data_IF_179532299451
#
_entry.id   IF_179532299451
#
_cell.length_a   1.000
_cell.length_b   1.000
_cell.length_c   1.000
_cell.angle_alpha   90.00
_cell.angle_beta   90.00
_cell.angle_gamma   90.00
#
_symmetry.space_group_name_H-M   'P 1'
#
loop_
_entity.id
_entity.type
_entity.pdbx_description
1 polymer ?
#
# COMPACT_ATOMS: atom_id res chain seq x y z
N UNK A 1 39.16 8.56 -30.42
CA UNK A 1 38.40 9.15 -29.97
C UNK A 1 38.31 8.43 -28.77
N UNK A 2 38.86 9.12 -27.50
CA UNK A 2 38.75 8.67 -26.19
C UNK A 2 37.88 8.75 -25.71
N UNK A 3 37.01 7.70 -24.99
CA UNK A 3 35.75 7.89 -23.87
C UNK A 3 36.15 8.60 -22.97
N UNK A 4 35.49 9.70 -22.34
CA UNK A 4 35.73 10.81 -21.19
C UNK A 4 35.39 9.01 -19.98
N UNK A 5 36.26 9.32 -19.02
CA UNK A 5 36.26 8.49 -17.57
C UNK A 5 35.12 9.18 -16.50
N UNK A 6 34.52 8.29 -16.17
CA UNK A 6 33.15 8.90 -14.95
C UNK A 6 33.97 9.10 -13.85
N UNK A 7 34.39 10.10 -13.31
CA UNK A 7 34.51 10.70 -12.03
C UNK A 7 33.62 9.43 -10.82
N UNK A 8 34.81 8.68 -9.97
CA UNK A 8 34.04 8.05 -8.33
C UNK A 8 32.87 9.27 -8.27
N UNK A 9 31.27 8.93 -7.89
CA UNK A 9 30.42 9.69 -6.81
C UNK A 9 30.86 9.64 -5.70
N UNK A 10 30.79 11.19 -5.22
CA UNK A 10 31.35 11.46 -3.79
C UNK A 10 30.74 10.68 -2.84
N UNK A 11 31.56 10.28 -1.56
CA UNK A 11 30.76 9.86 -0.56
C UNK A 11 29.55 10.58 -0.36
N UNK A 12 28.25 10.07 0.49
CA UNK A 12 26.94 10.76 1.02
C UNK A 12 27.87 11.09 2.03
N UNK A 13 27.38 12.53 2.93
CA UNK A 13 27.79 12.77 3.91
C UNK A 13 26.98 11.98 5.04
N UNK A 14 27.83 11.55 6.08
CA UNK A 14 27.26 10.16 7.00
C UNK A 14 26.32 11.14 7.93
N UNK A 15 24.99 10.74 8.10
CA UNK A 15 23.61 11.19 8.33
C UNK A 15 24.50 11.59 10.48
N UNK A 16 24.08 12.68 10.54
CA UNK A 16 24.51 13.20 11.26
C UNK A 16 23.70 12.75 12.35
N UNK A 17 24.08 12.20 13.84
CA UNK A 17 22.63 11.77 15.05
C UNK A 17 22.18 13.30 15.57
N UNK A 18 21.31 13.40 15.92
CA UNK A 18 20.48 14.71 16.21
C UNK A 18 21.28 14.92 16.96
N UNK A 19 21.73 16.04 17.20
CA UNK A 19 23.13 16.87 17.96
C UNK A 19 21.64 17.11 19.36
N UNK A 20 22.77 16.39 20.49
CA UNK A 20 22.55 16.48 21.65
C UNK A 20 22.90 18.02 22.69
N UNK A 21 21.56 19.03 22.60
CA UNK A 21 21.49 20.29 23.90
C UNK A 21 22.09 19.77 24.89
N UNK A 22 23.11 20.43 25.33
CA UNK A 22 23.77 20.63 26.73
C UNK A 22 22.72 21.36 27.80
N UNK A 23 22.21 20.33 28.69
CA UNK A 23 21.19 20.43 29.91
C UNK A 23 21.31 19.17 30.58
N UNK A 24 21.45 19.69 32.16
CA UNK A 24 21.20 19.20 33.00
C UNK A 24 20.97 17.35 33.78
N UNK A 25 22.15 17.02 34.47
CA UNK A 25 22.59 15.36 34.62
C UNK A 25 21.41 14.64 35.39
N UNK A 26 20.09 15.44 35.45
CA UNK A 26 18.59 14.85 36.24
C UNK A 26 17.93 14.32 35.20
N UNK A 27 17.86 14.71 33.92
CA UNK A 27 16.66 14.33 32.69
C UNK A 27 17.19 13.38 32.02
N UNK A 28 17.02 12.09 32.34
CA UNK A 28 17.33 10.84 31.61
C UNK A 28 16.02 10.74 30.63
N UNK A 29 16.45 11.57 29.46
CA UNK A 29 16.02 12.02 27.97
C UNK A 29 15.24 10.32 28.01
N UNK A 30 13.75 10.85 28.12
CA UNK A 30 12.52 9.83 27.89
C UNK A 30 12.59 9.96 26.54
N UNK A 31 13.31 8.17 26.18
CA UNK A 31 13.26 7.67 25.05
C UNK A 31 11.82 6.96 24.65
N UNK A 32 11.15 6.87 23.65
CA UNK A 32 10.31 6.04 23.20
C UNK A 32 10.25 4.62 23.04
N UNK A 33 11.66 4.54 22.97
CA UNK A 33 12.68 3.04 22.25
C UNK A 33 13.44 2.69 22.81
N UNK A 34 13.95 1.54 23.20
CA UNK A 34 15.91 1.07 23.57
C UNK A 34 16.58 1.52 22.27
N UNK A 35 17.17 1.79 22.59
CA UNK A 35 18.24 1.97 21.70
C UNK A 35 18.97 0.72 20.98
N UNK A 36 19.39 0.83 19.82
CA UNK A 36 19.37 -0.36 18.60
C UNK A 36 20.79 -1.04 18.98
N UNK A 37 21.81 -0.10 19.83
CA UNK A 37 22.88 -1.06 20.72
C UNK A 37 22.78 -1.79 21.54
N UNK A 38 21.17 -1.72 22.21
CA UNK A 38 21.26 -2.73 23.25
C UNK A 38 20.13 -3.65 23.24
N UNK A 39 19.70 -4.02 22.16
CA UNK A 39 18.44 -4.81 21.60
C UNK A 39 19.04 -6.16 21.82
N UNK A 40 19.99 -6.81 22.15
CA UNK A 40 20.34 -7.91 22.70
C UNK A 40 20.21 -8.47 23.99
N UNK A 41 20.29 -7.25 24.92
CA UNK A 41 19.76 -6.88 26.35
C UNK A 41 19.04 -5.74 26.94
N UNK A 42 17.27 -5.75 26.64
CA UNK A 42 16.82 -4.62 27.63
C UNK A 42 15.82 -5.39 29.02
N UNK A 43 16.13 -4.30 29.83
CA UNK A 43 15.54 -4.96 31.17
C UNK A 43 14.13 -4.47 31.17
N UNK A 44 12.39 -4.69 31.34
CA UNK A 44 11.66 -4.22 31.53
C UNK A 44 10.75 -4.80 32.46
N UNK A 45 9.82 -4.22 33.48
CA UNK A 45 9.10 -4.56 34.27
C UNK A 45 8.18 -5.33 34.12
N UNK A 46 8.19 -6.41 34.66
CA UNK A 46 6.86 -7.64 34.54
C UNK A 46 5.30 -6.74 34.65
N UNK A 47 4.91 -6.31 33.93
CA UNK A 47 3.43 -5.55 34.09
C UNK A 47 2.40 -6.53 34.67
N UNK A 48 2.95 -8.05 34.39
CA UNK A 48 1.56 -9.26 35.38
C UNK A 48 2.07 -9.27 37.25
N UNK A 49 3.37 -8.93 37.40
CA UNK A 49 3.87 -9.08 38.65
C UNK A 49 3.16 -7.67 39.86
N UNK A 50 2.53 -6.50 39.31
CA UNK A 50 1.80 -6.01 39.74
C UNK A 50 1.49 -5.97 40.82
N UNK A 51 1.78 -5.59 42.12
CA UNK A 51 2.80 -4.28 42.61
C UNK A 51 4.16 -4.64 42.19
N UNK A 52 4.55 -5.82 42.28
CA UNK A 52 5.95 -6.23 42.66
C UNK A 52 6.75 -5.79 41.31
N UNK A 53 7.46 -5.13 41.82
CA UNK A 53 8.39 -4.85 40.62
C UNK A 53 10.03 -6.21 40.22
N UNK A 54 9.32 -6.60 39.67
CA UNK A 54 9.91 -8.18 38.61
C UNK A 54 10.95 -7.19 37.23
N UNK A 55 11.98 -7.64 37.33
CA UNK A 55 12.43 -7.36 36.34
C UNK A 55 12.80 -8.50 35.09
N UNK A 56 12.44 -8.00 34.27
CA UNK A 56 12.58 -9.35 32.95
C UNK A 56 13.57 -8.57 31.97
N UNK A 57 14.39 -9.59 31.65
CA UNK A 57 15.46 -9.23 30.86
C UNK A 57 15.08 -10.06 29.12
N UNK A 58 15.04 -9.34 28.46
CA UNK A 58 14.18 -9.15 26.24
C UNK A 58 15.25 -9.29 25.87
N UNK A 59 15.40 -9.98 24.70
CA UNK A 59 15.76 -9.75 23.37
C UNK A 59 15.01 -9.19 22.73
N UNK A 60 15.59 -7.69 21.70
CA UNK A 60 14.54 -7.13 20.35
C UNK A 60 14.93 -7.82 19.27
N UNK A 61 14.11 -8.11 18.81
CA UNK A 61 14.52 -8.94 17.45
C UNK A 61 13.26 -8.80 16.38
N UNK A 62 13.97 -8.10 15.62
CA UNK A 62 13.12 -7.21 14.41
C UNK A 62 12.44 -8.07 14.03
N UNK A 63 11.26 -7.34 13.15
CA UNK A 63 10.21 -8.05 12.12
C UNK A 63 9.68 -7.45 11.56
N UNK A 64 8.39 -8.06 10.57
CA UNK A 64 7.63 -7.12 9.57
C UNK A 64 6.23 -8.08 10.17
N UNK A 65 5.31 -6.83 10.55
CA UNK A 65 3.87 -7.09 10.49
C UNK A 65 2.99 -7.63 9.10
N UNK A 66 2.39 -8.81 9.46
CA UNK A 66 1.75 -9.56 8.08
C UNK A 66 0.45 -9.14 8.38
N UNK A 67 0.26 -8.74 9.00
CA UNK A 67 -1.30 -8.31 8.86
C UNK A 67 -2.11 -7.71 7.44
N UNK A 68 -1.17 -6.85 6.75
CA UNK A 68 -1.54 -6.15 5.95
C UNK A 68 -0.23 -5.93 5.07
N UNK A 69 -0.28 -5.37 3.98
CA UNK A 69 1.02 -5.17 2.51
C UNK A 69 1.73 -3.85 2.91
N UNK A 70 1.41 -3.12 4.29
CA UNK A 70 2.47 -2.33 4.73
C UNK A 70 3.57 -2.74 5.05
N UNK A 71 3.68 -3.94 5.41
CA UNK A 71 4.51 -4.07 6.24
C UNK A 71 5.42 -3.85 7.02
N UNK A 72 4.41 -2.89 8.19
CA UNK A 72 5.16 -1.94 9.36
C UNK A 72 6.39 -3.10 10.12
N UNK A 73 7.60 -2.37 9.94
CA UNK A 73 9.10 -2.89 11.16
C UNK A 73 8.04 -2.85 12.50
N UNK A 74 8.12 -4.44 13.15
CA UNK A 74 7.50 -4.44 14.45
C UNK A 74 9.56 -5.24 15.47
N UNK A 75 8.84 -4.76 16.33
CA UNK A 75 10.14 -5.45 17.33
C UNK A 75 9.21 -6.46 18.09
N UNK A 76 9.92 -7.49 17.91
CA UNK A 76 9.24 -9.10 19.22
C UNK A 76 10.14 -8.61 20.19
N UNK A 77 9.84 -8.71 21.60
CA UNK A 77 10.17 -8.62 22.51
C UNK A 77 10.45 -10.27 23.34
N UNK A 78 11.89 -10.84 23.23
CA UNK A 78 11.73 -11.92 23.42
C UNK A 78 12.42 -12.32 25.03
N UNK A 79 11.39 -13.01 25.88
CA UNK A 79 12.01 -12.73 26.94
C UNK A 79 13.14 -14.16 26.71
N UNK A 80 14.16 -13.66 27.14
CA UNK A 80 15.38 -14.51 27.15
C UNK A 80 15.73 -15.80 28.27
N UNK A 81 14.64 -15.88 29.62
CA UNK A 81 14.74 -17.21 30.37
C UNK A 81 13.64 -18.03 29.69
N UNK A 82 12.81 -17.60 28.63
CA UNK A 82 11.65 -18.52 28.57
C UNK A 82 11.75 -18.68 26.71
N UNK A 83 11.92 -17.74 25.93
CA UNK A 83 12.32 -17.52 24.67
C UNK A 83 11.06 -17.31 24.25
N UNK A 84 9.81 -16.94 24.84
CA UNK A 84 8.65 -16.71 24.39
C UNK A 84 8.73 -14.89 24.26
N UNK A 85 7.67 -14.98 23.03
CA UNK A 85 7.58 -13.24 22.65
C UNK A 85 6.63 -12.90 24.07
N UNK A 86 7.04 -11.78 24.34
CA UNK A 86 6.24 -11.14 25.69
C UNK A 86 5.25 -10.16 24.85
N UNK A 87 5.79 -9.33 23.97
CA UNK A 87 4.70 -8.34 23.44
C UNK A 87 5.42 -8.06 21.72
N UNK A 88 4.51 -7.26 21.29
CA UNK A 88 5.03 -6.41 19.68
C UNK A 88 5.49 -4.72 20.31
N UNK A 89 6.19 -4.40 19.67
CA UNK A 89 5.95 -3.00 19.67
C UNK A 89 6.57 -2.41 18.36
N UNK A 90 6.40 -1.10 17.80
CA UNK A 90 6.92 -0.95 16.47
C UNK A 90 8.45 -0.30 16.26
N UNK A 91 9.44 -1.24 15.39
CA UNK A 91 10.47 -0.93 14.72
C UNK A 91 10.85 0.50 14.36
N UNK A 92 11.77 1.64 15.50
CA UNK A 92 12.08 3.12 15.06
C UNK A 92 13.02 2.79 13.99
N UNK A 93 13.91 2.10 13.84
CA UNK A 93 14.46 1.74 11.97
C UNK A 93 13.82 1.72 11.29
N UNK A 94 12.66 1.04 10.98
CA UNK A 94 11.79 0.73 9.86
C UNK A 94 12.04 1.56 8.87
N UNK A 95 12.26 1.97 7.88
CA UNK A 95 12.52 3.19 6.95
C UNK A 95 10.87 3.69 6.69
N UNK A 96 9.75 2.59 6.26
CA UNK A 96 8.74 3.68 6.16
C UNK A 96 7.71 3.66 7.60
N UNK A 97 7.48 2.89 8.23
CA UNK A 97 6.61 2.93 9.41
C UNK A 97 7.23 3.71 10.69
N UNK A 98 8.84 3.73 10.98
CA UNK A 98 9.64 4.92 11.62
C UNK A 98 8.71 4.41 13.37
N UNK A 99 8.72 3.13 13.41
CA UNK A 99 8.50 3.07 15.05
C UNK A 99 6.45 3.29 15.26
N UNK A 100 6.02 3.52 13.89
CA UNK A 100 4.67 3.85 14.45
C UNK A 100 3.46 2.49 13.71
N UNK A 101 3.14 1.55 14.64
CA UNK A 101 2.09 0.47 14.46
C UNK A 101 0.87 1.22 14.51
N UNK A 102 -0.18 0.76 13.70
CA UNK A 102 -1.63 0.70 14.17
C UNK A 102 -1.74 -0.38 15.11
N UNK A 103 -3.30 -0.44 15.66
CA UNK A 103 -3.30 -1.27 16.71
C UNK A 103 -3.04 -3.03 16.18
N UNK A 104 -3.34 -3.37 14.75
CA UNK A 104 -3.25 -4.62 14.37
C UNK A 104 -1.68 -5.51 14.63
N UNK A 105 -0.87 -4.38 14.61
CA UNK A 105 1.01 -4.90 14.90
C UNK A 105 1.10 -5.12 16.25
N UNK A 106 1.19 -4.51 16.99
CA UNK A 106 1.05 -5.29 18.48
C UNK A 106 -0.10 -6.40 19.06
N UNK A 107 -1.19 -6.34 18.54
CA UNK A 107 -2.12 -7.18 18.34
C UNK A 107 -1.69 -9.07 17.93
N UNK A 108 -0.45 -8.76 16.86
CA UNK A 108 -0.04 -9.71 16.04
C UNK A 108 0.43 -11.08 17.35
N UNK A 109 0.52 -10.81 18.56
CA UNK A 109 1.05 -11.72 19.67
C UNK A 109 -0.40 -12.70 19.61
N UNK A 110 -1.40 -12.32 19.64
CA UNK A 110 -2.69 -13.08 19.87
C UNK A 110 -2.69 -14.06 18.99
N UNK A 111 -1.75 -13.69 17.35
CA UNK A 111 -2.02 -14.76 16.61
C UNK A 111 -0.95 -16.13 16.98
N UNK A 112 0.16 -15.40 17.13
CA UNK A 112 1.61 -16.16 17.76
C UNK A 112 0.70 -17.07 18.76
N UNK A 113 0.23 -16.78 19.59
CA UNK A 113 -0.54 -17.35 20.86
C UNK A 113 -1.83 -18.18 20.74
N UNK A 114 -2.51 -18.07 19.58
CA UNK A 114 -3.84 -18.36 19.06
C UNK A 114 -4.23 -20.02 19.68
N UNK A 115 -5.09 -19.93 20.75
CA UNK A 115 -5.27 -21.54 21.14
C UNK A 115 -6.09 -21.98 20.00
N UNK A 116 -6.51 -21.82 19.04
CA UNK A 116 -6.91 -22.13 18.23
C UNK A 116 -6.21 -22.47 16.47
N UNK A 117 -5.26 -22.27 17.23
CA UNK A 117 -4.04 -22.88 16.15
C UNK A 117 -3.63 -23.97 15.62
N UNK A 118 -4.21 -24.89 14.46
CA UNK A 118 -3.50 -25.61 13.78
C UNK A 118 -1.77 -26.19 13.92
N UNK A 119 -1.81 -27.00 14.71
CA UNK A 119 0.20 -27.08 15.27
C UNK A 119 0.42 -28.40 14.44
N UNK A 120 -0.27 -29.30 14.09
CA UNK A 120 0.13 -30.57 12.96
C UNK A 120 -0.73 -30.77 11.79
N UNK A 121 -0.48 -31.51 10.54
CA UNK A 121 -0.95 -31.73 9.42
C UNK A 121 -2.08 -32.88 10.18
N UNK A 122 -3.68 -32.33 8.99
CA UNK A 122 -4.26 -33.05 9.56
C UNK A 122 -5.22 -33.43 8.05
N UNK A 123 -6.11 -34.67 8.33
CA UNK A 123 -6.29 -35.28 7.37
C UNK A 123 -7.72 -35.17 7.76
N UNK A 124 -9.01 -34.74 6.55
CA UNK A 124 -10.17 -35.27 6.93
C UNK A 124 -10.65 -36.45 6.49
N UNK A 125 -11.46 -37.13 7.51
CA UNK A 125 -11.96 -38.68 7.58
C UNK A 125 -13.14 -39.12 7.20
N UNK A 126 -14.09 -37.90 7.56
CA UNK A 126 -15.63 -37.90 6.96
C UNK A 126 -15.73 -37.26 5.99
N UNK A 127 -17.59 -37.09 5.56
CA UNK A 127 -17.52 -36.36 4.48
C UNK A 127 -17.74 -34.67 4.99
N UNK A 128 -17.70 -34.25 3.29
CA UNK A 128 -17.14 -32.72 3.56
C UNK A 128 -18.09 -32.12 3.85
N UNK A 129 -17.82 -31.38 5.11
CA UNK A 129 -18.74 -30.56 5.76
C UNK A 129 -18.78 -31.21 7.12
N UNK A 130 -19.31 -32.41 7.71
CA UNK A 130 -18.87 -32.88 8.84
C UNK A 130 -17.47 -32.84 9.90
N UNK A 131 -16.68 -31.61 9.59
CA UNK A 131 -15.63 -31.71 10.76
C UNK A 131 -14.77 -32.35 11.24
N UNK A 132 -15.01 -33.53 10.36
CA UNK A 132 -14.12 -34.90 11.05
C UNK A 132 -12.45 -34.61 10.56
N UNK A 133 -11.71 -34.56 11.44
CA UNK A 133 -10.27 -34.96 11.19
C UNK A 133 -9.76 -35.76 11.99
N UNK A 134 -8.19 -35.81 11.41
CA UNK A 134 -7.28 -36.76 12.41
C UNK A 134 -6.24 -36.08 12.10
N UNK A 135 -5.34 -36.76 13.16
CA UNK A 135 -3.73 -36.26 12.71
C UNK A 135 -3.15 -36.93 12.11
N UNK A 136 -2.50 -36.71 11.45
CA UNK A 136 -1.11 -37.37 10.39
C UNK A 136 0.21 -36.55 10.60
N UNK A 137 1.22 -37.38 10.50
CA UNK A 137 2.87 -37.69 10.55
C UNK A 137 2.78 -36.02 8.93
N UNK A 138 4.06 -35.34 9.11
CA UNK A 138 4.26 -34.62 8.09
C UNK A 138 4.88 -35.05 6.89
N UNK A 139 5.44 -36.50 6.70
CA UNK A 139 5.77 -37.57 5.48
C UNK A 139 4.58 -38.29 5.17
N UNK A 140 3.47 -38.41 5.91
CA UNK A 140 2.14 -39.31 5.57
C UNK A 140 1.30 -38.22 4.57
N UNK A 141 1.56 -36.80 4.95
CA UNK A 141 0.66 -35.38 4.35
C UNK A 141 1.48 -35.24 2.98
N UNK A 142 2.99 -35.33 3.35
CA UNK A 142 3.99 -35.32 2.19
C UNK A 142 3.58 -35.94 1.02
N UNK A 143 3.91 -36.94 1.43
CA UNK A 143 3.70 -38.30 -0.04
C UNK A 143 2.40 -38.91 -0.43
N UNK A 144 1.67 -38.70 0.39
CA UNK A 144 -0.49 -38.66 0.28
C UNK A 144 -0.48 -37.22 -0.64
N UNK A 145 0.38 -36.27 -0.55
CA UNK A 145 -0.15 -35.01 -1.34
C UNK A 145 0.88 -35.00 -2.67
N UNK A 146 2.09 -35.30 -2.62
CA UNK A 146 2.74 -35.91 -3.58
C UNK A 146 2.81 -36.78 -4.86
N UNK A 147 2.26 -37.87 -3.62
CA UNK A 147 1.74 -39.19 -4.92
C UNK A 147 0.69 -38.57 -5.58
N UNK A 148 -0.54 -37.92 -5.58
CA UNK A 148 -1.29 -37.38 -6.04
C UNK A 148 -1.01 -35.98 -7.11
N UNK A 149 0.07 -35.50 -7.31
CA UNK A 149 0.21 -34.81 -7.80
C UNK A 149 1.00 -35.40 -9.01
N UNK A 150 2.11 -36.31 -8.76
CA UNK A 150 3.04 -37.17 -9.54
C UNK A 150 1.89 -38.68 -10.05
N UNK A 151 0.81 -38.78 -9.93
CA UNK A 151 -0.20 -39.51 -10.76
C UNK A 151 -0.40 -38.60 -11.87
N UNK A 152 -0.93 -37.21 -10.93
CA UNK A 152 -1.88 -36.53 -12.54
C UNK A 152 -0.67 -36.07 -13.48
N UNK A 153 0.96 -36.00 -13.28
CA UNK A 153 1.89 -36.04 -14.60
C UNK A 153 2.18 -37.17 -15.05
N UNK A 154 2.12 -38.56 -14.73
CA UNK A 154 2.53 -39.55 -15.19
C UNK A 154 1.15 -39.89 -16.23
N UNK A 155 0.06 -39.57 -15.90
CA UNK A 155 -0.83 -39.21 -16.33
C UNK A 155 -1.22 -38.49 -17.42
N UNK A 156 -0.21 -37.41 -17.70
CA UNK A 156 -0.33 -36.00 -18.45
C UNK A 156 -1.40 -35.41 -18.47
N UNK A 157 -2.10 -34.99 -16.92
CA UNK A 157 -3.55 -34.22 -16.30
C UNK A 157 -2.78 -32.88 -15.68
N UNK A 158 -1.77 -32.23 -16.23
CA UNK A 158 -1.49 -31.19 -15.80
C UNK A 158 -2.23 -30.42 -15.19
N UNK A 159 -3.12 -29.77 -15.99
CA UNK A 159 -4.49 -28.59 -15.55
C UNK A 159 -5.17 -29.14 -14.39
N UNK A 160 -5.48 -30.29 -13.49
CA UNK A 160 -5.84 -30.75 -12.35
C UNK A 160 -4.78 -30.41 -11.02
N UNK A 161 -3.77 -29.41 -11.48
CA UNK A 161 -2.80 -29.16 -10.09
C UNK A 161 -3.30 -27.49 -10.27
N UNK A 162 -3.93 -26.98 -8.83
CA UNK A 162 -3.59 -25.21 -8.59
C UNK A 162 -3.39 -25.05 -7.45
N UNK A 163 -2.51 -24.19 -7.65
CA UNK A 163 -1.88 -23.75 -6.13
C UNK A 163 -2.83 -22.04 -6.24
N UNK A 164 -3.44 -21.95 -5.11
CA UNK A 164 -4.52 -21.28 -4.99
C UNK A 164 -3.40 -20.17 -3.10
N UNK A 165 -3.24 -19.42 -3.73
CA UNK A 165 -2.35 -18.07 -2.82
C UNK A 165 -3.05 -16.85 -1.76
N UNK A 166 -3.36 -17.02 -0.92
CA UNK A 166 -3.93 -15.89 -0.19
C UNK A 166 -2.69 -14.75 0.19
N UNK A 167 -1.94 -14.94 1.29
CA UNK A 167 -0.64 -13.86 1.76
C UNK A 167 0.55 -14.67 1.08
N UNK A 168 0.88 -13.64 0.08
CA UNK A 168 2.55 -14.54 -0.29
C UNK A 168 3.67 -14.16 0.94
N UNK A 169 3.96 -15.20 1.41
CA UNK A 169 5.30 -14.66 2.58
C UNK A 169 6.85 -14.63 1.60
N UNK A 170 6.74 -15.56 0.70
CA UNK A 170 7.79 -16.08 -0.10
C UNK A 170 8.38 -14.47 -1.34
N UNK A 171 9.24 -14.77 -1.88
CA UNK A 171 9.85 -14.10 -3.36
C UNK A 171 9.63 -15.01 -4.19
N UNK A 172 8.20 -15.42 -4.78
CA UNK A 172 7.83 -15.87 -5.92
C UNK A 172 8.35 -16.77 -6.18
N UNK A 173 8.58 -18.11 -5.43
CA UNK A 173 9.17 -19.43 -5.11
C UNK A 173 8.27 -20.19 -5.32
N UNK A 174 6.86 -20.02 -5.25
CA UNK A 174 6.20 -21.62 -5.73
C UNK A 174 5.72 -21.03 -7.04
N UNK A 175 5.59 -20.34 -7.10
CA UNK A 175 5.38 -19.67 -8.96
C UNK A 175 6.14 -20.67 -9.99
N UNK A 176 7.57 -19.89 -9.85
CA UNK A 176 8.56 -21.28 -10.17
C UNK A 176 8.65 -22.67 -10.13
N UNK A 177 8.38 -23.02 -9.17
CA UNK A 177 8.08 -24.48 -8.57
C UNK A 177 6.99 -25.20 -9.61
N UNK A 178 6.33 -24.21 -9.60
CA UNK A 178 4.84 -24.70 -10.98
C UNK A 178 4.97 -24.51 -12.44
N UNK A 179 6.10 -23.21 -12.64
CA UNK A 179 5.89 -23.26 -14.04
C UNK A 179 7.30 -24.61 -14.44
N UNK A 180 8.00 -24.75 -13.82
CA UNK A 180 9.01 -25.80 -13.66
C UNK A 180 8.33 -26.87 -14.25
N UNK A 181 6.93 -27.32 -13.34
CA UNK A 181 6.26 -28.60 -13.57
C UNK A 181 5.73 -28.73 -14.93
N UNK A 182 5.31 -27.22 -15.56
CA UNK A 182 4.71 -27.39 -17.02
C UNK A 182 3.37 -26.89 -16.50
N UNK A 183 3.21 -26.58 -15.08
CA UNK A 183 1.72 -26.03 -14.63
C UNK A 183 1.08 -24.73 -14.79
N UNK A 184 0.29 -24.34 -15.99
CA UNK A 184 -0.20 -22.57 -15.59
C UNK A 184 -2.03 -22.79 -14.47
N UNK A 185 -1.49 -23.01 -13.47
CA UNK A 185 -2.24 -23.33 -12.13
C UNK A 185 -2.23 -22.42 -11.33
N UNK A 186 -1.97 -21.38 -11.35
CA UNK A 186 -1.71 -20.38 -10.56
C UNK A 186 -2.81 -19.26 -10.25
N UNK A 187 -3.61 -19.18 -8.65
CA UNK A 187 -4.35 -18.16 -8.79
C UNK A 187 -3.87 -17.75 -7.14
N UNK A 188 -4.01 -15.97 -7.47
CA UNK A 188 -3.96 -15.02 -6.01
C UNK A 188 -4.83 -14.44 -5.71
N UNK A 189 -5.01 -13.90 -4.23
CA UNK A 189 -5.86 -13.22 -3.92
C UNK A 189 -6.11 -12.07 -4.28
N UNK A 190 -5.06 -11.50 -5.14
CA UNK A 190 -5.09 -10.09 -5.93
C UNK A 190 -6.37 -9.99 -6.87
N UNK A 191 -7.06 -10.64 -7.66
CA UNK A 191 -8.05 -10.46 -7.62
C UNK A 191 -9.33 -9.89 -7.62
N UNK A 192 -9.63 -10.60 -5.89
CA UNK A 192 -10.40 -10.19 -5.14
C UNK A 192 -10.13 -8.72 -4.42
N UNK A 193 -8.76 -8.91 -4.38
CA UNK A 193 -7.99 -8.03 -3.33
C UNK A 193 -7.74 -5.92 -4.45
N UNK A 194 -7.30 -5.89 -4.72
CA UNK A 194 -7.02 -4.77 -5.53
C UNK A 194 -6.75 -4.22 -7.10
N UNK A 195 -6.95 -5.34 -8.02
CA UNK A 195 -6.57 -5.99 -9.24
C UNK A 195 -7.28 -4.66 -10.17
N UNK A 196 -8.47 -4.16 -9.64
CA UNK A 196 -9.12 -3.46 -10.68
C UNK A 196 -9.10 -2.07 -10.27
N UNK A 197 -8.13 -1.67 -8.89
CA UNK A 197 -7.62 -0.38 -9.05
C UNK A 197 -5.96 0.01 -9.64
N UNK A 198 -5.64 -1.57 -9.90
CA UNK A 198 -3.93 -1.86 -10.96
C UNK A 198 -4.22 -1.59 -11.79
N UNK A 199 -5.06 -1.72 -12.90
CA UNK A 199 -5.03 -1.68 -14.16
C UNK A 199 -4.97 -0.55 -14.50
N UNK A 200 -5.50 0.89 -14.24
CA UNK A 200 -5.09 2.01 -14.44
C UNK A 200 -3.73 2.59 -14.29
N UNK A 201 -3.19 2.44 -13.29
CA UNK A 201 -1.80 2.36 -13.03
C UNK A 201 -0.75 1.09 -14.07
N UNK A 202 -1.12 0.16 -14.19
CA UNK A 202 -0.43 -0.33 -15.20
C UNK A 202 -0.41 -0.24 -16.74
N UNK A 203 -1.77 0.27 -17.05
CA UNK A 203 -1.72 0.56 -18.55
C UNK A 203 -1.10 2.41 -18.24
N UNK A 204 -1.12 2.81 -17.56
CA UNK A 204 -0.88 4.45 -17.94
C UNK A 204 1.38 4.59 -17.45
N UNK A 205 1.12 3.69 -16.64
CA UNK A 205 2.67 3.70 -15.76
C UNK A 205 3.71 2.77 -15.88
N UNK A 206 2.99 1.52 -16.47
CA UNK A 206 3.58 0.08 -16.58
C UNK A 206 3.77 -0.25 -15.01
N UNK A 207 3.58 0.18 -13.86
CA UNK A 207 3.77 -0.16 -12.55
C UNK A 207 2.68 -0.49 -11.62
N UNK A 208 2.84 -1.73 -10.56
CA UNK A 208 1.49 -2.21 -10.29
C UNK A 208 0.90 -0.75 -9.11
N UNK A 209 2.15 -0.05 -8.34
CA UNK A 209 1.65 0.86 -7.70
C UNK A 209 2.50 2.26 -7.64
N UNK A 210 2.66 3.68 -7.90
CA UNK A 210 3.19 4.60 -7.31
C UNK A 210 3.66 4.97 -5.83
N UNK A 211 4.46 5.26 -6.01
CA UNK A 211 4.94 5.69 -4.42
C UNK A 211 4.86 6.61 -3.99
N UNK A 212 3.33 7.83 -4.01
CA UNK A 212 3.54 9.56 -3.95
C UNK A 212 4.39 9.60 -3.00
N UNK A 213 4.70 11.27 -3.35
CA UNK A 213 5.72 12.02 -2.42
C UNK A 213 4.69 12.55 -1.63
N UNK A 214 3.53 12.21 -1.00
CA UNK A 214 2.93 13.08 -0.14
C UNK A 214 3.55 14.29 0.91
N UNK A 215 4.70 13.95 1.07
CA UNK A 215 5.11 15.01 2.51
C UNK A 215 5.94 16.19 1.46
N UNK A 216 5.88 16.32 0.05
CA UNK A 216 6.10 17.63 -0.59
C UNK A 216 5.20 18.05 -1.66
N UNK A 217 4.06 17.28 -1.51
CA UNK A 217 2.62 17.79 -2.43
C UNK A 217 2.26 18.70 -2.00
N UNK A 218 1.37 19.66 -2.52
CA UNK A 218 0.76 20.94 -2.38
C UNK A 218 -1.15 20.59 -2.05
N UNK A 219 -0.75 19.64 -2.90
CA UNK A 219 -2.50 18.73 -2.93
C UNK A 219 -2.48 17.14 -3.14
N UNK A 220 -3.26 16.57 -2.08
CA UNK A 220 -3.11 14.90 -2.17
C UNK A 220 -4.24 15.07 -2.22
N UNK A 221 -4.84 14.24 -2.95
CA UNK A 221 -5.99 13.34 -4.08
C UNK A 221 -6.43 11.95 -3.50
N UNK A 222 -7.08 12.09 -2.51
CA UNK A 222 -7.12 10.42 -1.78
C UNK A 222 -8.04 9.79 -2.11
N UNK A 223 -8.27 8.50 -2.88
CA UNK A 223 -9.77 8.09 -3.70
C UNK A 223 -9.80 6.41 -2.84
N UNK A 224 -10.85 6.51 -2.28
CA UNK A 224 -11.02 5.30 -1.18
C UNK A 224 -9.58 4.58 -0.46
N UNK A 225 -9.37 5.90 0.33
CA UNK A 225 -7.71 6.21 0.61
C UNK A 225 -8.06 6.13 2.37
N UNK A 226 -8.17 5.20 3.17
CA UNK A 226 -8.34 5.59 4.31
C UNK A 226 -6.72 5.39 5.33
N UNK A 227 -6.37 6.58 6.10
CA UNK A 227 -5.55 6.64 6.89
C UNK A 227 -5.54 5.74 8.18
N UNK A 228 -7.00 5.53 8.61
CA UNK A 228 -7.10 4.87 10.08
C UNK A 228 -7.05 3.53 9.91
N UNK A 229 -7.62 2.97 8.87
CA UNK A 229 -8.11 1.52 8.21
C UNK A 229 -7.73 0.76 7.19
N UNK A 230 -7.22 1.90 6.29
CA UNK A 230 -6.38 1.36 5.05
C UNK A 230 -5.17 0.34 4.99
N UNK A 231 -5.32 -0.20 4.27
CA UNK A 231 -4.13 -1.04 3.64
C UNK A 231 -2.97 -0.47 3.01
N UNK A 232 -2.03 -0.34 3.77
CA UNK A 232 -0.93 0.51 3.19
C UNK A 232 -0.56 2.08 3.82
N UNK A 233 -1.82 2.13 4.83
CA UNK A 233 -1.61 3.81 5.08
C UNK A 233 -1.03 3.81 6.46
N UNK A 234 -0.01 3.32 7.12
CA UNK A 234 0.73 3.88 8.55
C UNK A 234 1.69 4.75 7.73
N UNK A 235 2.42 3.84 7.05
CA UNK A 235 3.82 4.50 6.23
C UNK A 235 3.21 6.17 5.39
N UNK A 236 2.35 5.95 4.86
CA UNK A 236 2.19 7.05 4.18
C UNK A 236 0.83 8.04 4.83
N UNK A 237 0.30 7.69 5.70
CA UNK A 237 -0.66 8.61 6.39
C UNK A 237 0.45 9.46 7.06
N UNK A 238 1.85 9.14 7.72
CA UNK A 238 2.53 9.55 8.55
C UNK A 238 3.00 11.31 7.37
N UNK A 239 3.47 10.36 5.73
CA UNK A 239 3.95 11.79 5.02
C UNK A 239 2.71 12.67 4.62
N UNK A 240 1.31 12.30 4.17
CA UNK A 240 0.15 12.78 4.55
C UNK A 240 -0.53 14.18 5.12
N UNK A 241 -0.12 13.67 6.78
CA UNK A 241 -0.07 14.60 7.65
C UNK A 241 0.94 15.34 7.62
N UNK A 242 1.96 15.19 7.31
CA UNK A 242 3.79 15.66 7.06
C UNK A 242 3.22 16.72 5.88
N UNK A 243 2.72 16.19 4.99
CA UNK A 243 2.83 17.05 3.53
C UNK A 243 1.48 17.90 4.04
N UNK A 244 0.07 18.06 4.72
CA UNK A 244 -0.85 18.89 5.32
C UNK A 244 -0.35 19.63 6.69
N UNK A 245 0.64 19.28 7.12
CA UNK A 245 1.23 20.40 8.21
C UNK A 245 2.14 20.83 7.71
N UNK A 246 2.91 20.24 6.62
CA UNK A 246 3.30 21.88 5.21
C UNK A 246 2.61 22.40 4.40
N UNK A 247 1.04 22.54 4.39
CA UNK A 247 0.19 23.63 4.12
C UNK A 247 -0.32 22.35 2.62
N UNK A 248 -0.16 21.72 2.49
CA UNK A 248 -0.95 20.86 1.75
C UNK A 248 -2.47 20.75 1.64
N UNK A 249 -3.24 21.14 0.71
CA UNK A 249 -4.96 21.07 0.49
C UNK A 249 -4.42 19.23 0.78
N UNK A 250 -5.74 18.94 1.52
CA UNK A 250 -6.31 17.38 1.37
C UNK A 250 -7.59 17.08 1.08
N UNK A 251 -7.56 16.51 -0.72
CA UNK A 251 -8.64 15.91 -1.03
C UNK A 251 -9.26 14.73 -0.61
N UNK A 252 -10.71 14.11 -0.18
CA UNK A 252 -10.80 13.08 0.05
C UNK A 252 -12.24 12.77 -0.87
N UNK A 253 -12.11 11.65 -1.46
CA UNK A 253 -13.15 11.05 -2.07
C UNK A 253 -13.67 9.57 -1.78
N UNK A 254 -14.29 9.26 -0.74
CA UNK A 254 -15.45 8.69 -0.53
C UNK A 254 -16.66 8.44 0.04
N UNK A 255 -17.48 7.70 -0.16
CA UNK A 255 -18.97 7.53 -0.14
C UNK A 255 -19.23 7.82 1.21
N UNK A 256 -18.16 7.42 2.49
CA UNK A 256 -18.74 7.55 3.98
C UNK A 256 -17.61 8.84 4.07
N UNK A 257 -18.26 9.61 6.00
CA UNK A 257 -17.59 10.33 6.17
C UNK A 257 -16.19 9.90 6.97
N UNK A 258 -15.17 9.01 6.82
CA UNK A 258 -14.25 8.52 7.11
C UNK A 258 -13.19 9.68 8.49
N UNK A 259 -12.38 8.66 8.97
CA UNK A 259 -12.17 9.89 9.96
C UNK A 259 -10.70 9.92 9.29
N UNK A 260 -10.25 9.86 7.83
CA UNK A 260 -9.60 10.54 7.11
C UNK A 260 -10.36 11.73 6.27
N UNK A 261 -11.60 11.57 5.63
CA UNK A 261 -12.38 12.30 5.03
C UNK A 261 -12.57 13.72 6.08
N UNK A 262 -12.59 12.96 7.75
CA UNK A 262 -12.75 14.18 8.52
C UNK A 262 -11.52 15.00 9.06
N UNK A 263 -10.50 14.89 8.45
CA UNK A 263 -9.24 15.40 8.31
C UNK A 263 -8.52 16.06 7.24
N UNK A 264 -9.77 15.91 5.94
CA UNK A 264 -9.47 16.53 4.84
C UNK A 264 -10.22 18.05 4.58
N UNK A 265 -9.57 18.23 3.53
CA UNK A 265 -10.20 20.31 3.90
C UNK A 265 -11.37 20.19 2.62
N UNK A 266 -11.29 19.27 1.87
CA UNK A 266 -12.19 18.52 1.07
C UNK A 266 -12.89 17.32 1.12
N UNK A 267 -14.17 17.22 1.18
CA UNK A 267 -14.55 16.17 1.15
C UNK A 267 -15.51 15.70 0.23
N UNK A 268 -15.45 14.88 -1.05
CA UNK A 268 -16.51 14.69 -1.93
C UNK A 268 -17.06 13.29 -2.07
N UNK A 269 -18.12 13.24 -1.67
CA UNK A 269 -18.78 11.78 -1.68
C UNK A 269 -19.63 11.32 -2.85
N UNK A 270 -19.50 11.18 -3.83
CA UNK A 270 -20.18 10.66 -4.80
C UNK A 270 -20.72 9.16 -4.73
N UNK A 271 -21.69 9.10 -5.50
CA UNK A 271 -22.38 8.02 -5.26
C UNK A 271 -21.51 6.87 -6.03
N UNK A 272 -21.45 5.44 -5.35
CA UNK A 272 -20.86 4.40 -5.89
C UNK A 272 -20.35 3.98 -7.01
N UNK A 273 -19.12 3.80 -7.48
CA UNK A 273 -19.06 3.63 -8.92
C UNK A 273 -19.15 5.20 -10.49
N UNK A 274 -19.35 6.14 -9.70
CA UNK A 274 -19.67 7.39 -10.66
C UNK A 274 -18.37 8.26 -10.29
N UNK A 275 -17.33 7.69 -9.89
CA UNK A 275 -15.88 8.27 -9.62
C UNK A 275 -15.37 9.09 -10.45
N UNK A 276 -15.68 8.07 -11.89
CA UNK A 276 -14.62 8.09 -13.32
C UNK A 276 -15.30 9.11 -13.62
N UNK A 277 -16.77 9.59 -13.77
CA UNK A 277 -16.92 10.85 -14.36
C UNK A 277 -16.93 11.90 -13.75
N UNK A 278 -16.78 11.80 -12.20
CA UNK A 278 -16.05 13.04 -11.30
C UNK A 278 -14.99 13.40 -11.86
N UNK A 279 -13.89 12.82 -12.23
CA UNK A 279 -12.67 12.54 -12.40
C UNK A 279 -12.37 13.03 -13.68
N UNK A 280 -13.02 12.85 -14.85
CA UNK A 280 -13.17 13.08 -16.06
C UNK A 280 -13.41 14.74 -16.29
N UNK A 281 -14.54 15.01 -15.46
CA UNK A 281 -14.74 16.37 -15.09
C UNK A 281 -14.27 17.22 -14.93
N UNK A 282 -13.34 16.80 -13.68
CA UNK A 282 -12.25 17.65 -13.06
C UNK A 282 -11.10 18.08 -14.36
N UNK A 283 -10.82 16.80 -15.27
CA UNK A 283 -9.30 16.81 -15.96
C UNK A 283 -10.04 17.62 -16.83
N UNK A 284 -11.35 17.91 -17.54
CA UNK A 284 -12.01 18.60 -18.24
C UNK A 284 -11.71 20.22 -17.75
N UNK A 285 -12.16 20.52 -16.77
CA UNK A 285 -11.93 21.70 -16.16
C UNK A 285 -10.48 22.43 -15.92
N UNK A 286 -9.52 21.47 -15.73
CA UNK A 286 -8.06 21.64 -15.69
C UNK A 286 -7.87 21.97 -16.80
N UNK A 287 -8.35 21.30 -18.03
CA UNK A 287 -7.92 21.60 -19.50
C UNK A 287 -8.44 22.96 -20.27
N UNK A 288 -9.85 22.98 -19.45
CA UNK A 288 -10.57 24.46 -19.77
C UNK A 288 -9.78 25.79 -19.51
N UNK A 289 -9.46 25.34 -17.98
CA UNK A 289 -8.26 26.39 -17.21
C UNK A 289 -6.90 26.87 -17.17
N UNK A 290 -6.42 25.47 -18.63
CA UNK A 290 -4.74 25.69 -19.09
C UNK A 290 -4.30 25.56 -18.05
N UNK A 291 -4.81 24.88 -16.71
CA UNK A 291 -4.04 24.39 -15.43
C UNK A 291 -3.09 22.99 -15.46
N UNK A 292 -2.99 22.60 -16.67
CA UNK A 292 -2.48 21.00 -16.81
C UNK A 292 -1.16 21.12 -17.23
N UNK A 293 -0.22 19.91 -16.90
CA UNK A 293 1.01 19.94 -17.58
C UNK A 293 1.59 19.78 -18.48
N UNK A 294 1.18 20.41 -19.61
CA UNK A 294 1.20 20.56 -20.99
C UNK A 294 2.44 20.28 -21.75
N UNK A 295 3.82 20.65 -20.76
CA UNK A 295 5.05 20.16 -21.31
C UNK A 295 5.38 19.00 -20.94
N UNK A 296 4.84 18.04 -19.37
CA UNK A 296 5.01 17.25 -19.04
C UNK A 296 4.26 15.76 -20.55
N UNK A 297 3.07 16.51 -20.35
CA UNK A 297 2.41 15.59 -21.30
C UNK A 297 2.97 15.30 -22.88
N UNK A 298 3.28 16.57 -23.32
CA UNK A 298 3.81 16.82 -24.77
C UNK A 298 5.49 15.67 -25.09
N UNK A 299 5.78 15.46 -23.79
CA UNK A 299 7.47 14.66 -23.49
C UNK A 299 7.07 13.60 -23.35
N UNK A 300 5.95 12.64 -22.17
CA UNK A 300 5.85 11.76 -22.10
C UNK A 300 4.35 10.80 -22.27
N UNK A 301 4.02 11.90 -22.79
CA UNK A 301 2.31 10.96 -23.33
C UNK A 301 2.30 10.41 -24.32
N UNK A 302 1.82 9.59 -24.86
CA UNK A 302 1.95 9.14 -26.64
C UNK A 302 0.22 9.80 -27.21
N UNK A 303 0.67 11.17 -27.28
CA UNK A 303 -0.52 12.09 -27.72
C UNK A 303 -0.68 11.88 -29.07
N UNK A 304 0.32 11.86 -30.02
CA UNK A 304 0.02 11.98 -31.22
C UNK A 304 -0.47 10.47 -31.82
N UNK A 305 -0.58 8.99 -31.37
CA UNK A 305 -1.35 7.97 -31.12
C UNK A 305 -2.59 8.64 -31.07
N UNK A 306 -3.07 8.92 -29.88
CA UNK A 306 -3.55 9.36 -29.30
C UNK A 306 -5.05 10.20 -30.67
N UNK A 307 -4.44 11.29 -31.10
CA UNK A 307 -4.69 12.46 -32.19
C UNK A 307 -5.14 11.49 -33.62
N UNK A 308 -3.94 10.72 -34.01
CA UNK A 308 -4.16 9.78 -35.62
C UNK A 308 -5.52 8.59 -35.02
N UNK A 309 -5.75 7.75 -33.87
CA UNK A 309 -6.83 7.08 -33.59
C UNK A 309 -7.71 8.06 -33.23
N UNK A 310 -8.07 8.97 -32.26
CA UNK A 310 -8.79 9.53 -32.01
C UNK A 310 -10.01 10.57 -33.11
N UNK A 311 -8.98 11.48 -33.40
CA UNK A 311 -9.09 12.50 -34.44
C UNK A 311 -8.28 12.68 -35.59
N UNK A 312 -8.60 11.96 -36.50
CA UNK A 312 -7.79 11.97 -37.76
C UNK A 312 -8.38 12.87 -38.69
N UNK A 313 -9.28 13.70 -38.13
CA UNK A 313 -9.94 15.24 -38.76
C UNK A 313 -8.65 16.55 -39.02
N UNK A 314 -7.91 16.12 -37.70
CA UNK A 314 -6.82 17.25 -36.71
C UNK A 314 -5.81 16.69 -37.38
N UNK A 315 -4.74 17.83 -37.67
CA UNK A 315 -3.97 17.62 -38.23
C UNK A 315 -2.83 16.98 -36.77
N UNK A 316 -1.92 16.49 -36.57
CA UNK A 316 -0.96 15.18 -35.97
C UNK A 316 -0.31 16.36 -35.30
N UNK A 317 -0.56 17.22 -33.95
CA UNK A 317 0.59 18.42 -33.80
C UNK A 317 -0.14 18.77 -32.52
N UNK A 318 0.75 19.08 -31.28
CA UNK A 318 0.66 18.90 -30.30
C UNK A 318 -0.92 20.21 -29.95
N UNK A 319 -0.57 21.27 -30.51
CA UNK A 319 -1.65 22.56 -30.41
C UNK A 319 -2.73 21.81 -29.98
N UNK A 320 -3.25 20.88 -31.28
CA UNK A 320 -4.40 20.19 -31.42
C UNK A 320 -4.89 19.39 -30.23
N UNK A 321 -3.94 18.61 -29.17
CA UNK A 321 -4.26 17.29 -28.13
C UNK A 321 -5.52 18.63 -27.32
N UNK A 322 -5.07 19.78 -26.84
CA UNK A 322 -5.58 20.07 -25.93
C UNK A 322 -7.57 20.37 -25.98
N UNK A 323 -7.61 20.67 -27.46
CA UNK A 323 -9.26 21.14 -27.67
C UNK A 323 -9.66 19.57 -28.42
N UNK A 324 -8.72 18.41 -28.62
CA UNK A 324 -9.34 17.28 -29.22
C UNK A 324 -9.65 16.36 -27.60
N UNK A 325 -9.07 16.85 -26.29
CA UNK A 325 -9.48 16.27 -24.64
C UNK A 325 -10.95 16.99 -24.81
N UNK A 326 -10.62 18.04 -24.78
CA UNK A 326 -12.24 18.67 -24.38
C UNK A 326 -13.04 18.29 -25.28
N UNK A 327 -12.98 17.97 -26.50
CA UNK A 327 -14.28 17.64 -27.31
C UNK A 327 -14.42 16.08 -26.95
N UNK A 328 -13.49 15.26 -26.84
CA UNK A 328 -13.78 14.08 -25.70
C UNK A 328 -14.20 13.78 -24.77
N UNK A 329 -14.41 14.90 -23.98
CA UNK A 329 -14.74 14.72 -22.65
C UNK A 329 -15.86 15.94 -22.96
N UNK A 330 -16.52 16.38 -23.65
CA UNK A 330 -17.81 16.98 -23.90
C UNK A 330 -19.04 16.78 -22.94
N UNK A 331 -19.32 15.69 -22.48
CA UNK A 331 -20.41 15.07 -21.76
C UNK A 331 -20.18 15.67 -20.50
N UNK A 332 -18.62 15.32 -20.23
CA UNK A 332 -18.57 15.43 -18.18
C UNK A 332 -18.50 17.44 -17.93
N UNK A 333 -19.45 17.65 -18.57
CA UNK A 333 -19.52 18.90 -17.57
C UNK A 333 -19.89 18.99 -16.08
N UNK A 334 -19.71 20.33 -15.39
CA UNK A 334 -19.74 20.19 -13.78
C UNK A 334 -20.75 19.71 -13.41
N UNK A 335 -22.14 20.58 -14.22
CA UNK A 335 -23.63 20.12 -14.02
C UNK A 335 -23.60 18.67 -14.05
N UNK A 336 -23.04 18.38 -15.41
CA UNK A 336 -23.54 16.77 -14.95
C UNK A 336 -23.24 16.20 -14.12
N UNK A 337 -21.67 16.32 -13.72
CA UNK A 337 -21.27 15.31 -12.40
C UNK A 337 -21.77 15.68 -11.63
N UNK A 338 -22.37 16.85 -11.31
CA UNK A 338 -23.09 16.83 -10.26
C UNK A 338 -24.54 16.35 -10.10
N UNK A 339 -24.97 15.93 -11.02
CA UNK A 339 -26.05 15.24 -11.24
C UNK A 339 -26.14 14.01 -11.03
N UNK A 340 -24.97 13.19 -12.06
CA UNK A 340 -24.57 12.16 -11.71
C UNK A 340 -24.27 11.57 -10.59
N UNK A 341 -23.21 12.52 -9.83
CA UNK A 341 -22.30 11.87 -8.74
C UNK A 341 -22.85 12.75 -7.50
N UNK A 342 -23.89 13.05 -7.30
CA UNK A 342 -24.32 13.80 -6.58
C UNK A 342 -23.49 14.58 -5.36
N UNK A 343 -22.41 15.17 -6.09
CA UNK A 343 -21.55 16.13 -5.46
C UNK A 343 -22.13 17.55 -5.86
N UNK A 344 -21.96 18.33 -5.25
CA UNK A 344 -22.70 20.23 -5.31
C UNK A 344 -21.51 20.36 -6.64
N UNK A 345 -21.83 21.24 -8.06
CA UNK A 345 -21.34 21.98 -8.88
C UNK A 345 -20.10 23.00 -8.93
N UNK A 346 -20.37 23.61 -7.20
CA UNK A 346 -19.56 24.77 -7.12
C UNK A 346 -17.75 23.96 -6.53
N UNK A 347 -18.44 22.12 -5.78
CA UNK A 347 -17.29 21.55 -4.81
C UNK A 347 -16.68 21.27 -5.95
N UNK A 348 -16.78 20.97 -7.51
CA UNK A 348 -16.00 20.44 -8.36
C UNK A 348 -15.30 20.99 -8.80
N UNK A 349 -15.92 22.69 -9.19
CA UNK A 349 -14.97 23.68 -9.65
C UNK A 349 -14.07 24.11 -8.62
N UNK A 350 -14.24 24.22 -7.61
CA UNK A 350 -13.23 24.74 -6.41
C UNK A 350 -12.09 23.70 -6.22
N UNK A 351 -12.42 22.09 -6.12
CA UNK A 351 -11.49 20.85 -5.75
C UNK A 351 -10.57 21.00 -7.42
N UNK A 352 -11.12 21.62 -8.71
CA UNK A 352 -10.32 21.59 -10.16
C UNK A 352 -9.25 22.70 -10.14
N UNK A 353 -10.05 24.23 -9.25
CA UNK A 353 -8.75 24.94 -9.05
C UNK A 353 -7.87 24.58 -8.56
N UNK A 354 -8.25 23.75 -7.05
CA UNK A 354 -6.85 23.57 -6.25
C UNK A 354 -6.28 22.43 -6.93
N UNK A 355 -6.43 21.91 -7.47
CA UNK A 355 -5.25 21.10 -8.54
C UNK A 355 -4.55 21.48 -9.04
N UNK A 356 -5.25 22.46 -9.80
CA UNK A 356 -4.62 23.29 -10.98
C UNK A 356 -3.46 24.26 -9.92
N UNK A 357 -3.70 24.75 -9.29
CA UNK A 357 -2.57 25.53 -8.35
C UNK A 357 -1.72 24.72 -7.91
N UNK A 358 -1.71 23.60 -7.58
CA UNK A 358 -1.02 22.16 -7.53
C UNK A 358 0.25 22.06 -8.37
N UNK A 359 -0.13 22.61 -9.32
CA UNK A 359 0.55 21.69 -10.85
C UNK A 359 2.12 21.33 -9.92
N UNK A 360 2.61 20.25 -10.75
CA UNK A 360 3.96 19.86 -11.02
C UNK A 360 4.19 19.51 -9.32
N UNK A 361 3.22 19.45 -7.96
CA UNK A 361 3.16 18.66 -7.13
C UNK A 361 2.14 18.11 -6.34
N UNK A 362 1.35 17.62 -7.73
CA UNK A 362 0.00 17.13 -7.06
C UNK A 362 0.57 15.38 -6.90
N UNK A 363 -0.32 14.89 -6.11
CA UNK A 363 -0.14 13.65 -5.50
C UNK A 363 -1.58 12.89 -5.06
N UNK A 364 -1.34 12.09 -5.87
CA UNK A 364 -2.79 11.29 -5.91
C UNK A 364 -2.22 9.74 -5.49
N UNK A 365 -3.60 9.16 -4.71
CA UNK A 365 -3.42 7.65 -4.52
C UNK A 365 -5.12 7.31 -4.33
N UNK A 366 -5.81 5.94 -5.69
CA UNK A 366 -6.71 4.80 -5.11
C UNK A 366 -6.09 3.64 -5.11
N UNK A 367 -6.63 3.41 -3.68
CA UNK A 367 -6.82 2.04 -3.09
C UNK A 367 -7.51 1.08 -3.64
N UNK A 368 -8.53 0.82 -3.40
CA UNK A 368 -9.63 -0.09 -4.07
C UNK A 368 -10.81 0.82 -5.26
N UNK A 369 -11.08 1.20 -5.27
CA UNK A 369 -12.24 2.33 -6.32
C UNK A 369 -11.81 1.43 -7.53
N UNK A 370 -12.43 0.69 -8.36
CA UNK A 370 -12.03 -0.14 -9.46
C UNK A 370 -12.35 0.93 -10.49
N UNK A 371 -13.54 1.68 -10.05
CA UNK A 371 -14.25 2.77 -11.28
C UNK A 371 -13.16 4.00 -11.28
N UNK A 372 -12.96 4.21 -10.38
CA UNK A 372 -12.23 5.19 -10.54
C UNK A 372 -10.69 4.94 -10.77
N UNK A 373 -10.30 3.46 -10.76
CA UNK A 373 -8.32 3.14 -11.18
C UNK A 373 -8.40 2.60 -12.42
N UNK A 374 -9.72 2.54 -13.07
CA UNK A 374 -9.98 2.23 -14.94
C UNK A 374 -10.17 2.93 -15.38
#
# INVERSE_FOLDING_TARGET
>A
MRMPTCEPARPCPSRRSPRRSPGNPMTNTLSSYPPEETWDHVESLDPAAWPKKVRRAHRLVPTTCFNCEANCGLLAWVDKNTGKITKFEGNPVHPASRGRNCAKGPATINQVEDPERILWPMKRVGERGEGLWERITWEQALDQIGSRIGTAFREDRHHEVMYHVGRMGDDSYMERVLHSWGIDGHNSHTNICSSGARVGYASWMGFDRPSADFANAEVIFLISSHLEAGHYFNPHAQRIIEGQKNGATVVCVDPRLSNTAAKADYWLSPWPGTEAFLLLAIARLLLEAETWDATFFERWVNWETFLRETRPDLDCTFANVRQALIDQYVEYTPAEAARICGVEESTIREVAAVIGRGLGKFASHTWRASSAGN
#
